data_IF_935337403540
#
_entry.id   IF_935337403540
#
_cell.length_a   1.000
_cell.length_b   1.000
_cell.length_c   1.000
_cell.angle_alpha   90.00
_cell.angle_beta   90.00
_cell.angle_gamma   90.00
#
_symmetry.space_group_name_H-M   'P 1'
#
loop_
_entity.id
_entity.type
_entity.pdbx_description
1 polymer ?
#
# COMPACT_ATOMS: atom_id res chain seq x y z
N UNK A 1 -29.16 13.00 4.00
CA UNK A 1 -28.16 13.16 3.10
C UNK A 1 -26.79 13.26 3.32
N UNK A 2 -25.89 13.65 4.25
CA UNK A 2 -24.71 13.54 4.50
C UNK A 2 -24.34 12.14 4.38
N UNK A 3 -24.73 11.62 4.77
CA UNK A 3 -24.43 10.17 5.10
C UNK A 3 -24.16 9.32 3.49
N UNK A 4 -24.75 10.07 2.60
CA UNK A 4 -25.08 9.64 1.10
C UNK A 4 -23.49 10.34 0.91
N UNK A 5 -23.42 11.35 0.76
CA UNK A 5 -22.06 12.28 0.44
C UNK A 5 -20.89 11.67 0.89
N UNK A 6 -20.70 11.29 2.19
CA UNK A 6 -19.75 11.05 2.53
C UNK A 6 -19.13 9.39 2.23
N UNK A 7 -19.90 8.49 1.47
CA UNK A 7 -19.97 7.28 0.96
C UNK A 7 -20.31 7.89 -0.29
N UNK A 8 -20.53 7.95 -1.04
CA UNK A 8 -20.44 8.79 -2.60
C UNK A 8 -18.70 9.40 -2.58
N UNK A 9 -18.18 10.11 -1.86
CA UNK A 9 -16.81 10.71 -1.98
C UNK A 9 -16.19 9.38 -1.82
N UNK A 10 -16.57 8.65 -0.43
CA UNK A 10 -15.67 7.14 -0.71
C UNK A 10 -15.76 6.19 -1.76
N UNK A 11 -16.55 6.48 -2.56
CA UNK A 11 -17.13 5.61 -3.82
C UNK A 11 -15.96 5.96 -5.01
N UNK A 12 -15.81 7.29 -4.76
CA UNK A 12 -15.72 8.57 -6.01
C UNK A 12 -14.25 7.93 -5.79
N UNK A 13 -13.46 8.10 -4.63
CA UNK A 13 -12.21 8.03 -4.56
C UNK A 13 -11.60 6.23 -4.48
N UNK A 14 -12.54 5.63 -4.28
CA UNK A 14 -12.38 3.93 -4.51
C UNK A 14 -12.64 3.79 -5.96
N UNK A 15 -13.49 3.96 -6.65
CA UNK A 15 -13.22 4.20 -8.31
C UNK A 15 -12.50 4.62 -9.28
N UNK A 16 -11.72 5.75 -8.28
CA UNK A 16 -10.44 6.50 -8.74
C UNK A 16 -9.19 5.70 -8.85
N UNK A 17 -9.11 4.86 -7.59
CA UNK A 17 -8.34 4.15 -7.32
C UNK A 17 -8.21 2.71 -8.11
N UNK A 18 -8.98 2.34 -8.18
CA UNK A 18 -9.67 1.11 -9.03
C UNK A 18 -9.47 0.87 -10.42
N UNK A 19 -10.03 2.64 -11.18
CA UNK A 19 -9.50 2.96 -12.22
C UNK A 19 -8.73 3.16 -12.46
N UNK A 20 -7.45 3.68 -11.93
CA UNK A 20 -5.88 3.87 -11.97
C UNK A 20 -5.30 1.99 -11.58
N UNK A 21 -5.62 1.11 -10.78
CA UNK A 21 -5.38 -0.22 -10.78
C UNK A 21 -5.83 -0.53 -12.02
N UNK A 22 -7.16 -0.58 -12.32
CA UNK A 22 -7.52 -1.07 -13.52
C UNK A 22 -7.00 -0.99 -15.15
N UNK A 23 -6.43 0.69 -15.33
CA UNK A 23 -5.86 0.88 -16.10
C UNK A 23 -4.62 0.88 -16.36
N UNK A 24 -3.83 0.13 -15.18
CA UNK A 24 -2.63 -0.54 -15.17
C UNK A 24 -2.86 -1.79 -15.49
N UNK A 25 -3.78 -2.61 -15.25
CA UNK A 25 -3.99 -3.74 -15.67
C UNK A 25 -4.20 -3.68 -17.07
N UNK A 26 -5.12 -2.57 -17.48
CA UNK A 26 -5.62 -2.98 -19.10
C UNK A 26 -4.78 -2.28 -20.16
N UNK A 27 -3.47 -1.76 -20.00
CA UNK A 27 -2.36 -1.48 -20.08
C UNK A 27 -1.54 -2.62 -20.08
N UNK A 28 -1.08 -3.77 -19.50
CA UNK A 28 -0.82 -4.70 -19.16
C UNK A 28 -1.87 -6.18 -20.30
N UNK A 29 -2.90 -5.65 -20.28
CA UNK A 29 -3.88 -6.01 -21.12
C UNK A 29 -3.37 -6.41 -22.36
N UNK A 30 -3.46 -5.30 -23.42
CA UNK A 30 -4.11 -4.69 -24.29
C UNK A 30 -2.85 -4.59 -25.61
N UNK A 31 -1.93 -5.11 -24.96
CA UNK A 31 -1.04 -5.60 -26.08
C UNK A 31 -0.62 -6.79 -26.11
N UNK A 32 -1.83 -7.56 -26.48
CA UNK A 32 -2.33 -8.57 -27.47
C UNK A 32 -2.63 -8.65 -28.29
N UNK A 33 -2.72 -7.51 -29.21
CA UNK A 33 -3.11 -7.81 -30.62
C UNK A 33 -1.70 -8.16 -31.88
N UNK A 34 -1.54 -8.83 -32.26
CA UNK A 34 -0.31 -8.83 -33.04
C UNK A 34 -0.77 -8.24 -34.44
N UNK A 35 -0.19 -7.37 -34.26
CA UNK A 35 0.24 -6.11 -35.71
C UNK A 35 1.23 -7.46 -36.70
N UNK A 36 0.28 -8.16 -37.02
CA UNK A 36 0.42 -8.59 -38.56
C UNK A 36 1.38 -7.31 -39.32
N UNK A 37 2.67 -7.41 -38.85
CA UNK A 37 3.47 -6.46 -40.23
C UNK A 37 3.81 -7.14 -41.08
N UNK A 38 3.38 -7.61 -42.04
CA UNK A 38 3.64 -8.39 -43.51
C UNK A 38 5.27 -7.36 -43.95
N UNK A 39 5.85 -8.12 -43.51
CA UNK A 39 7.51 -7.30 -44.36
C UNK A 39 7.48 -7.82 -45.50
N UNK A 40 7.81 -7.01 -46.62
CA UNK A 40 8.00 -7.68 -48.13
C UNK A 40 9.32 -7.90 -47.87
N UNK A 41 9.64 -9.24 -48.09
CA UNK A 41 11.07 -10.00 -48.74
C UNK A 41 11.47 -8.44 -49.63
N UNK A 42 13.23 -8.23 -49.16
CA UNK A 42 14.30 -8.32 -49.89
C UNK A 42 15.77 -8.84 -49.88
N UNK A 43 16.08 -10.12 -50.54
CA UNK A 43 16.84 -10.89 -49.86
C UNK A 43 18.40 -10.28 -49.73
N UNK A 44 19.39 -11.27 -48.62
CA UNK A 44 20.93 -10.90 -48.38
C UNK A 44 21.48 -11.48 -49.90
N UNK A 45 22.26 -10.06 -50.19
CA UNK A 45 23.45 -10.85 -51.50
C UNK A 45 24.40 -10.94 -50.73
N UNK A 46 25.06 -12.16 -50.22
CA UNK A 46 26.60 -12.72 -50.04
C UNK A 46 27.58 -11.90 -51.05
N UNK A 47 28.43 -11.10 -50.77
CA UNK A 47 29.35 -10.87 -51.29
C UNK A 47 30.54 -11.66 -50.14
N UNK A 48 31.36 -12.55 -50.96
CA UNK A 48 32.71 -13.33 -50.64
C UNK A 48 33.67 -12.23 -51.08
N UNK A 49 34.38 -11.52 -50.24
CA UNK A 49 35.97 -11.53 -50.92
C UNK A 49 37.08 -12.39 -50.63
N UNK A 50 38.11 -12.34 -51.09
CA UNK A 50 39.29 -13.53 -50.83
C UNK A 50 40.03 -12.44 -49.83
N UNK A 51 41.34 -13.16 -49.25
CA UNK A 51 42.35 -13.15 -48.32
C UNK A 51 43.21 -11.76 -49.09
N UNK A 52 43.64 -11.30 -48.27
CA UNK A 52 45.42 -10.65 -48.26
C UNK A 52 46.04 -10.76 -46.61
N UNK A 53 47.32 -11.53 -46.46
CA UNK A 53 47.97 -10.93 -45.33
C UNK A 53 48.78 -9.93 -45.06
N UNK A 54 48.64 -9.63 -43.96
CA UNK A 54 49.76 -8.69 -43.29
C UNK A 54 49.20 -8.26 -42.31
N UNK A 55 50.45 -8.90 -41.13
CA UNK A 55 51.21 -8.83 -40.41
C UNK A 55 50.98 -6.91 -39.10
N UNK A 56 51.57 -7.62 -38.13
CA UNK A 56 51.36 -6.37 -36.91
C UNK A 56 51.90 -5.15 -37.54
N UNK A 57 50.99 -4.16 -36.82
CA UNK A 57 51.21 -3.10 -35.95
C UNK A 57 50.17 -1.81 -36.03
N UNK A 58 49.93 -1.46 -34.59
CA UNK A 58 49.15 -0.21 -33.96
C UNK A 58 48.23 0.31 -34.62
N UNK A 59 47.11 1.07 -34.27
CA UNK A 59 46.69 2.06 -34.37
C UNK A 59 44.94 2.15 -35.52
N UNK A 60 44.58 2.83 -34.81
CA UNK A 60 42.82 3.53 -35.22
C UNK A 60 41.25 2.44 -34.99
N UNK A 61 41.34 2.24 -34.20
CA UNK A 61 40.37 1.77 -33.76
C UNK A 61 39.13 3.23 -33.57
N UNK A 62 38.37 3.38 -34.70
CA UNK A 62 37.98 4.91 -34.58
C UNK A 62 36.31 4.46 -33.85
N UNK A 63 36.41 4.54 -32.59
CA UNK A 63 34.99 4.45 -31.63
C UNK A 63 33.87 5.73 -32.10
N UNK A 64 33.37 5.40 -32.96
CA UNK A 64 32.27 6.43 -32.46
C UNK A 64 32.01 6.44 -31.24
N UNK A 65 32.07 7.80 -30.33
CA UNK A 65 32.08 7.96 -28.99
C UNK A 65 30.83 8.90 -29.24
N UNK A 66 29.52 8.53 -29.24
CA UNK A 66 28.57 9.24 -29.21
C UNK A 66 29.04 10.18 -28.25
N UNK A 67 29.24 11.10 -28.24
CA UNK A 67 29.76 11.98 -26.92
C UNK A 67 28.34 13.17 -26.61
N UNK A 68 27.34 12.34 -25.95
CA UNK A 68 26.07 12.96 -25.39
C UNK A 68 26.39 14.33 -24.59
N UNK A 69 26.40 15.24 -25.29
CA UNK A 69 26.57 16.08 -24.70
C UNK A 69 26.66 16.29 -23.25
N UNK A 70 27.70 16.27 -22.39
CA UNK A 70 27.64 17.14 -21.00
C UNK A 70 27.48 18.05 -20.54
N UNK A 71 25.84 18.02 -20.12
CA UNK A 71 25.16 18.74 -19.42
C UNK A 71 25.59 19.08 -18.49
N UNK A 72 26.36 19.84 -18.09
CA UNK A 72 27.05 20.38 -16.98
C UNK A 72 26.03 21.25 -17.09
N UNK A 73 25.16 21.15 -16.28
CA UNK A 73 23.74 22.27 -16.23
C UNK A 73 23.16 21.88 -14.97
N UNK A 74 23.75 22.22 -13.91
CA UNK A 74 23.07 22.78 -12.85
C UNK A 74 22.34 21.44 -11.73
N UNK A 75 22.76 22.17 -10.22
CA UNK A 75 22.14 21.51 -8.85
C UNK A 75 20.72 20.78 -9.07
N UNK A 76 20.50 19.68 -9.57
CA UNK A 76 19.10 19.16 -10.08
C UNK A 76 18.34 19.32 -8.61
N UNK A 77 17.71 20.51 -8.47
CA UNK A 77 17.39 20.51 -6.72
C UNK A 77 16.47 20.19 -7.25
N UNK A 78 16.50 19.08 -5.92
CA UNK A 78 15.28 17.55 -6.22
C UNK A 78 14.13 18.71 -5.24
N UNK A 79 12.81 18.33 -6.17
CA UNK A 79 11.32 18.88 -5.98
C UNK A 79 11.25 18.94 -4.64
N UNK A 80 11.35 20.35 -4.10
CA UNK A 80 11.12 19.91 -2.70
C UNK A 80 9.78 19.23 -2.12
N UNK A 81 8.98 18.94 -2.71
CA UNK A 81 7.48 17.89 -2.95
C UNK A 81 8.00 16.44 -1.90
N UNK A 82 8.92 15.76 -2.37
CA UNK A 82 9.53 14.73 -2.01
C UNK A 82 9.38 15.27 -0.02
N UNK A 83 10.12 15.68 0.42
CA UNK A 83 10.38 15.80 1.42
C UNK A 83 9.20 16.78 2.57
N UNK A 84 8.07 17.28 1.95
CA UNK A 84 7.14 17.82 2.22
C UNK A 84 5.88 16.56 2.80
N UNK A 85 6.12 15.90 1.24
CA UNK A 85 5.16 14.59 1.43
C UNK A 85 5.56 13.47 2.87
N UNK A 86 6.66 13.76 3.41
CA UNK A 86 7.50 12.60 4.07
C UNK A 86 7.18 13.32 5.17
N UNK A 87 7.49 14.65 5.71
CA UNK A 87 6.97 15.76 6.72
C UNK A 87 5.31 15.49 6.68
N UNK A 88 4.92 15.13 6.12
CA UNK A 88 3.26 15.63 6.40
C UNK A 88 2.91 14.08 6.59
N UNK A 89 3.78 13.01 6.09
CA UNK A 89 3.32 11.54 5.95
C UNK A 89 3.99 10.68 7.70
N UNK A 90 4.72 11.61 8.13
CA UNK A 90 5.37 11.27 9.81
C UNK A 90 4.50 11.92 10.62
N UNK A 91 3.92 13.01 10.19
CA UNK A 91 3.05 13.72 11.21
C UNK A 91 1.31 13.20 11.09
N UNK A 92 1.25 12.51 10.13
CA UNK A 92 0.30 11.26 9.87
C UNK A 92 0.10 10.17 10.60
N UNK A 93 0.79 9.39 10.85
CA UNK A 93 1.15 8.52 11.29
C UNK A 93 1.57 8.80 13.16
N UNK A 94 2.20 10.07 13.54
CA UNK A 94 2.00 10.23 14.73
C UNK A 94 0.52 10.76 15.07
N UNK A 95 -0.34 11.02 14.21
CA UNK A 95 -1.99 11.62 14.27
C UNK A 95 -2.75 10.46 14.60
N UNK A 96 -1.65 9.27 14.06
CA UNK A 96 -2.33 8.22 14.07
C UNK A 96 -2.51 7.34 15.31
N UNK A 97 -1.10 6.99 15.99
CA UNK A 97 -0.78 7.28 17.61
C UNK A 97 -1.38 7.38 18.04
N UNK A 98 -1.34 8.89 18.76
CA UNK A 98 -2.38 9.84 19.43
C UNK A 98 -4.09 9.43 19.45
N UNK A 99 -4.34 9.12 17.87
CA UNK A 99 -6.09 9.02 18.36
C UNK A 99 -5.92 7.65 18.73
N UNK A 100 -5.14 6.43 18.31
CA UNK A 100 -5.05 5.38 18.74
C UNK A 100 -5.33 5.17 20.19
N UNK A 101 -3.85 5.49 20.46
CA UNK A 101 -4.11 5.72 22.32
C UNK A 101 -5.14 6.28 22.70
N UNK A 102 -6.34 7.51 22.35
CA UNK A 102 -7.20 8.03 23.08
C UNK A 102 -8.16 7.19 22.95
N UNK A 103 -8.51 6.52 21.58
CA UNK A 103 -9.76 5.64 21.36
C UNK A 103 -9.29 4.39 22.38
N UNK A 104 -8.38 3.74 22.35
CA UNK A 104 -8.26 2.44 23.16
C UNK A 104 -7.80 2.63 24.76
N UNK A 105 -7.46 3.57 25.35
CA UNK A 105 -7.18 3.78 26.62
C UNK A 105 -8.57 3.70 27.81
N UNK A 106 -9.74 4.35 27.08
CA UNK A 106 -10.85 4.37 28.02
C UNK A 106 -11.65 2.55 26.97
N UNK A 107 -12.57 2.17 27.73
CA UNK A 107 -13.79 1.74 27.30
C UNK A 107 -15.50 2.33 27.49
N UNK A 108 -16.13 2.50 26.66
CA UNK A 108 -17.19 3.27 26.61
C UNK A 108 -18.34 2.56 27.16
N UNK A 109 -18.10 1.65 27.05
CA UNK A 109 -19.50 0.59 27.76
C UNK A 109 -18.99 -0.29 29.17
N UNK A 110 -19.71 0.18 30.22
CA UNK A 110 -19.31 0.01 31.65
C UNK A 110 -18.95 -1.61 31.95
N UNK A 111 -19.64 -2.41 31.03
CA UNK A 111 -19.53 -3.58 31.42
C UNK A 111 -18.09 -4.19 31.26
N UNK A 112 -17.34 -3.28 30.48
CA UNK A 112 -15.90 -3.48 29.84
C UNK A 112 -15.23 -2.54 30.93
N UNK A 113 -16.10 -1.74 31.60
CA UNK A 113 -14.77 -1.10 32.46
C UNK A 113 -13.58 -1.44 33.61
N UNK A 114 -13.87 -3.03 33.61
CA UNK A 114 -12.46 -3.88 34.18
C UNK A 114 -11.96 -4.02 33.13
N UNK A 115 -11.82 -4.10 31.98
CA UNK A 115 -11.26 -4.67 30.87
C UNK A 115 -9.63 -4.26 31.32
N UNK A 116 -8.81 -5.40 31.70
CA UNK A 116 -7.78 -5.23 32.32
C UNK A 116 -6.86 -4.37 31.38
N UNK A 117 -5.89 -3.79 32.00
CA UNK A 117 -4.61 -3.19 31.34
C UNK A 117 -4.31 -3.51 29.90
N UNK A 118 -3.67 -4.84 30.46
CA UNK A 118 -3.21 -5.94 29.35
C UNK A 118 -4.02 -6.22 28.07
N UNK A 119 -5.35 -6.15 27.96
CA UNK A 119 -5.91 -6.21 27.17
C UNK A 119 -6.36 -4.79 26.21
N UNK A 120 -6.67 -3.14 26.61
CA UNK A 120 -5.85 -2.34 26.27
C UNK A 120 -4.53 -1.66 25.17
N UNK A 121 -3.40 -2.46 26.22
CA UNK A 121 -2.36 -2.55 25.28
C UNK A 121 -2.29 -3.26 24.48
N UNK A 122 -2.73 -4.73 24.45
CA UNK A 122 -2.42 -5.74 23.14
C UNK A 122 -3.69 -4.89 21.99
N UNK A 123 -4.37 -4.62 23.02
CA UNK A 123 -4.88 -3.93 21.37
C UNK A 123 -4.57 -2.81 20.78
N UNK A 124 -3.90 -1.85 21.51
CA UNK A 124 -2.82 -0.95 21.14
C UNK A 124 -1.84 -1.08 20.42
N UNK A 125 -1.67 -2.26 20.59
CA UNK A 125 -0.25 -2.75 19.94
C UNK A 125 -0.66 -3.33 18.49
N UNK A 126 -2.26 -4.00 18.36
CA UNK A 126 -2.83 -4.17 16.75
C UNK A 126 -2.89 -3.09 16.16
N UNK A 127 -3.52 -1.74 16.92
CA UNK A 127 -3.65 -0.72 15.93
C UNK A 127 -2.03 -0.50 15.18
N UNK A 128 -1.37 -0.82 16.04
CA UNK A 128 0.37 -0.15 16.00
C UNK A 128 0.81 -0.97 14.88
N UNK A 129 0.38 -2.32 15.04
CA UNK A 129 1.74 -3.75 14.25
C UNK A 129 1.41 -3.63 12.31
N UNK A 130 0.24 -3.61 12.05
CA UNK A 130 0.00 -3.48 10.46
C UNK A 130 0.08 -1.88 10.17
N UNK A 131 -0.65 -0.98 11.23
CA UNK A 131 -0.77 0.51 10.20
C UNK A 131 1.05 1.04 9.91
N UNK A 132 1.71 1.07 10.99
CA UNK A 132 2.97 1.94 11.26
C UNK A 132 3.93 1.20 10.75
N UNK A 133 4.61 0.01 10.30
CA UNK A 133 5.34 -0.45 9.07
C UNK A 133 4.46 0.09 7.39
N UNK A 134 3.42 -0.21 7.58
CA UNK A 134 2.60 -0.42 5.90
C UNK A 134 2.70 1.79 6.11
N UNK A 135 2.29 2.24 6.68
CA UNK A 135 2.58 4.01 6.80
C UNK A 135 4.38 4.51 6.24
N UNK A 136 4.96 4.00 7.12
CA UNK A 136 6.47 3.91 6.62
C UNK A 136 6.77 3.90 5.41
N UNK A 137 7.02 2.58 4.78
CA UNK A 137 6.54 2.06 3.59
C UNK A 137 5.81 2.93 2.54
N UNK A 138 4.37 3.37 2.66
CA UNK A 138 4.18 4.49 1.76
C UNK A 138 5.14 5.77 1.99
N UNK A 139 5.10 6.26 3.20
CA UNK A 139 5.62 7.41 3.47
C UNK A 139 7.42 7.58 2.26
N UNK A 140 8.30 6.34 2.55
CA UNK A 140 9.55 6.20 1.93
C UNK A 140 9.48 5.72 0.53
N UNK A 141 8.22 5.63 -0.39
CA UNK A 141 8.18 4.69 -1.88
C UNK A 141 7.68 6.22 -1.94
N UNK A 142 6.74 7.13 -1.38
CA UNK A 142 6.23 8.51 -1.64
C UNK A 142 6.85 9.83 -1.82
N UNK A 143 8.14 9.99 -0.59
CA UNK A 143 9.05 10.70 -0.76
C UNK A 143 10.36 10.66 -1.88
N UNK A 144 10.42 9.19 -2.31
CA UNK A 144 11.57 9.18 -3.21
C UNK A 144 11.22 9.94 -4.66
N UNK A 145 12.14 10.70 -4.97
CA UNK A 145 12.42 11.74 -6.22
C UNK A 145 12.40 10.95 -7.23
N UNK A 146 13.03 9.50 -7.69
CA UNK A 146 12.88 8.50 -7.88
C UNK A 146 11.27 8.41 -9.10
N UNK A 147 11.64 8.92 -9.99
CA UNK A 147 10.50 7.78 -10.79
C UNK A 147 10.02 6.63 -11.11
N UNK A 148 10.38 6.11 -10.19
CA UNK A 148 9.86 4.99 -9.91
C UNK A 148 8.40 4.70 -10.16
N UNK A 149 8.05 3.61 -11.10
CA UNK A 149 6.74 2.96 -11.52
C UNK A 149 6.27 2.70 -10.22
N UNK A 150 6.46 2.78 -9.31
CA UNK A 150 5.86 2.45 -7.49
C UNK A 150 5.32 3.62 -7.43
N UNK A 151 6.01 4.92 -7.40
CA UNK A 151 6.07 5.77 -5.99
C UNK A 151 4.67 6.92 -6.73
N UNK A 152 4.18 6.75 -7.73
CA UNK A 152 2.99 7.51 -8.68
C UNK A 152 1.76 6.81 -7.83
N UNK A 153 1.15 5.30 -8.16
CA UNK A 153 -0.06 4.63 -7.59
C UNK A 153 0.38 4.72 -5.73
N UNK A 154 1.73 4.80 -5.29
CA UNK A 154 1.23 4.71 -3.99
C UNK A 154 0.87 6.57 -3.53
N UNK A 155 1.52 6.93 -4.33
CA UNK A 155 1.27 8.79 -4.04
C UNK A 155 -0.42 8.88 -3.57
N UNK A 156 -1.03 8.00 -5.17
CA UNK A 156 -2.21 8.49 -5.11
C UNK A 156 -2.72 7.59 -4.07
N UNK A 157 -2.72 6.09 -3.68
CA UNK A 157 -3.16 5.80 -2.55
C UNK A 157 -2.93 6.28 -1.09
N UNK A 158 -1.86 7.43 -0.90
CA UNK A 158 -1.68 7.43 -0.08
C UNK A 158 -2.37 8.85 0.09
N UNK A 159 -2.75 9.56 -0.91
CA UNK A 159 -3.83 10.64 -1.21
C UNK A 159 -5.01 10.20 -0.40
N UNK A 160 -5.64 8.87 -0.98
CA UNK A 160 -6.85 8.43 -0.03
C UNK A 160 -6.79 7.65 0.72
N UNK A 161 -5.70 7.19 1.19
CA UNK A 161 -5.98 6.75 2.43
C UNK A 161 -5.86 8.09 3.74
N UNK A 162 -5.25 8.88 2.92
CA UNK A 162 -5.42 10.05 4.00
C UNK A 162 -6.23 11.22 3.94
N UNK A 163 -7.26 11.50 2.73
CA UNK A 163 -8.56 11.60 2.90
C UNK A 163 -9.60 10.88 3.57
N UNK A 164 -9.16 9.68 4.05
CA UNK A 164 -10.11 8.54 4.74
C UNK A 164 -9.78 8.57 5.92
N UNK A 165 -8.64 8.91 6.54
CA UNK A 165 -8.17 9.23 8.06
C UNK A 165 -8.98 10.61 8.50
N UNK A 166 -8.72 11.60 7.70
CA UNK A 166 -9.32 13.00 7.67
C UNK A 166 -10.94 12.89 7.60
N UNK A 167 -11.50 11.92 6.87
CA UNK A 167 -12.93 12.28 6.84
C UNK A 167 -13.66 11.14 8.01
N UNK A 168 -12.63 10.14 8.86
CA UNK A 168 -12.68 9.72 9.86
C UNK A 168 -13.00 10.67 11.09
N UNK A 169 -12.32 11.16 11.11
CA UNK A 169 -11.67 12.54 11.69
C UNK A 169 -12.79 13.38 12.26
N UNK A 170 -13.30 14.33 10.92
CA UNK A 170 -13.64 14.88 10.38
C UNK A 170 -15.78 14.55 10.88
N UNK A 171 -15.78 13.97 10.37
CA UNK A 171 -17.38 13.35 10.61
C UNK A 171 -17.53 12.15 11.44
N UNK A 172 -17.45 12.04 12.56
CA UNK A 172 -17.28 11.44 13.76
C UNK A 172 -18.82 11.90 13.79
N UNK A 173 -19.97 11.32 14.90
CA UNK A 173 -19.71 9.36 14.55
C UNK A 173 -19.91 8.37 14.02
N UNK A 174 -20.93 9.68 12.98
CA UNK A 174 -21.17 8.58 11.65
C UNK A 174 -19.92 7.51 11.06
N UNK A 175 -18.41 7.96 11.19
CA UNK A 175 -17.69 6.91 10.72
C UNK A 175 -17.39 5.74 11.29
N UNK A 176 -16.84 6.26 12.88
CA UNK A 176 -16.66 5.04 13.62
C UNK A 176 -16.83 5.86 15.56
N UNK A 177 -17.27 4.83 16.07
CA UNK A 177 -17.62 5.43 17.89
C UNK A 177 -16.37 5.51 18.41
N UNK A 178 -14.96 5.18 18.41
CA UNK A 178 -14.41 5.86 18.97
C UNK A 178 -13.97 7.45 18.83
N UNK A 179 -14.14 8.01 17.64
CA UNK A 179 -13.97 9.27 17.60
C UNK A 179 -14.88 10.42 18.57
N UNK A 180 -15.84 9.51 18.99
CA UNK A 180 -16.86 10.19 19.85
C UNK A 180 -16.31 10.87 20.66
N UNK A 181 -15.14 10.00 21.16
CA UNK A 181 -14.51 9.96 22.56
C UNK A 181 -13.32 11.01 22.61
N UNK A 182 -13.30 11.87 21.82
CA UNK A 182 -12.25 12.95 21.25
C UNK A 182 -12.93 14.74 21.43
N UNK A 183 -12.47 15.26 21.97
CA UNK A 183 -12.47 16.59 22.17
C UNK A 183 -12.39 17.02 20.62
N UNK A 184 -13.51 18.08 20.40
CA UNK A 184 -13.48 18.94 19.16
C UNK A 184 -12.54 19.46 18.43
N UNK A 185 -11.49 19.53 19.52
CA UNK A 185 -10.07 20.37 18.98
C UNK A 185 -9.16 19.15 18.51
N UNK A 186 -9.40 17.89 18.67
CA UNK A 186 -8.33 17.09 18.78
C UNK A 186 -8.98 16.12 17.36
N UNK A 187 -10.33 16.46 16.95
CA UNK A 187 -11.14 16.19 15.62
C UNK A 187 -10.34 16.63 14.75
N UNK A 188 -10.54 18.28 14.76
CA UNK A 188 -9.91 19.15 13.50
C UNK A 188 -8.34 19.14 13.17
N UNK A 189 -7.56 18.88 14.75
CA UNK A 189 -6.34 19.16 14.07
C UNK A 189 -5.94 17.75 13.86
N UNK A 190 -6.62 16.65 13.91
CA UNK A 190 -6.32 15.43 13.00
C UNK A 190 -6.46 15.29 11.30
N UNK A 191 -7.90 15.86 11.46
CA UNK A 191 -8.47 16.06 10.05
C UNK A 191 -8.08 16.88 9.35
N UNK A 192 -6.94 17.81 9.68
CA UNK A 192 -6.62 19.01 9.05
C UNK A 192 -4.97 18.46 8.40
N UNK A 193 -4.19 17.53 9.51
CA UNK A 193 -3.04 16.92 9.13
C UNK A 193 -3.32 16.01 7.49
N UNK A 194 -4.34 15.11 8.19
CA UNK A 194 -4.97 14.48 7.42
C UNK A 194 -4.99 14.67 5.69
N UNK A 195 -5.75 16.20 6.05
CA UNK A 195 -5.89 16.44 4.68
C UNK A 195 -4.91 17.24 3.73
N UNK A 196 -3.74 18.15 4.29
CA UNK A 196 -2.43 18.39 4.28
C UNK A 196 -1.97 17.42 3.89
N UNK A 197 -2.00 15.79 4.57
CA UNK A 197 -1.42 14.91 3.58
C UNK A 197 -1.44 14.64 2.30
N UNK A 198 -2.52 14.70 2.40
CA UNK A 198 -3.80 14.30 1.13
C UNK A 198 -3.43 14.99 0.39
N UNK A 199 -3.37 16.30 0.17
CA UNK A 199 -3.12 17.50 -0.87
C UNK A 199 -1.71 16.86 -1.45
N UNK A 200 -0.81 17.47 -0.37
CA UNK A 200 0.69 17.27 -0.82
C UNK A 200 1.08 16.05 -1.59
N UNK A 201 0.08 14.47 -1.34
CA UNK A 201 0.30 13.71 -1.83
C UNK A 201 0.27 13.77 -3.26
N UNK A 202 -1.72 14.13 -3.68
CA UNK A 202 -2.27 13.86 -4.67
C UNK A 202 -1.48 15.18 -5.36
N UNK A 203 -1.04 16.06 -4.96
CA UNK A 203 -0.34 17.20 -5.32
C UNK A 203 0.69 16.66 -6.68
N UNK A 204 1.72 16.08 -5.82
CA UNK A 204 2.90 15.10 -5.91
C UNK A 204 2.36 13.76 -7.13
N UNK A 205 1.79 13.36 -7.16
CA UNK A 205 0.81 12.62 -7.85
C UNK A 205 0.32 12.77 -8.96
N UNK A 206 -0.29 14.05 -9.33
CA UNK A 206 -0.65 14.71 -10.51
C UNK A 206 0.43 15.71 -11.11
N UNK A 207 1.87 15.80 -10.52
CA UNK A 207 3.13 16.47 -11.28
C UNK A 207 3.71 15.19 -11.92
N UNK A 208 3.49 14.04 -11.47
CA UNK A 208 4.06 12.37 -11.98
C UNK A 208 3.45 12.42 -13.74
N UNK A 209 1.99 12.78 -13.76
CA UNK A 209 1.75 12.40 -14.65
C UNK A 209 2.46 12.77 -15.97
N UNK A 210 2.89 13.79 -16.17
CA UNK A 210 3.29 14.62 -17.27
C UNK A 210 4.74 13.34 -17.84
N UNK A 211 5.52 12.87 -16.80
CA UNK A 211 7.04 12.48 -17.64
C UNK A 211 6.80 10.77 -17.60
N UNK A 212 5.39 9.75 -17.19
CA UNK A 212 5.50 9.16 -17.12
C UNK A 212 5.08 8.05 -18.79
N UNK A 213 4.85 9.17 -19.88
CA UNK A 213 4.35 8.58 -21.37
C UNK A 213 5.98 8.55 -21.88
N UNK A 214 7.04 8.59 -21.50
CA UNK A 214 8.66 8.41 -22.34
C UNK A 214 9.16 7.24 -21.99
N UNK A 215 8.57 6.12 -21.13
CA UNK A 215 9.57 5.22 -20.76
C UNK A 215 8.36 4.06 -20.62
N UNK A 216 7.10 3.84 -21.38
CA UNK A 216 6.71 3.07 -21.91
C UNK A 216 6.99 2.11 -23.10
N UNK A 217 8.34 1.90 -23.55
CA UNK A 217 8.78 1.37 -24.98
C UNK A 217 8.92 -0.29 -24.97
N UNK A 218 8.78 -1.38 -23.70
CA UNK A 218 8.77 -2.42 -23.47
C UNK A 218 8.67 -2.96 -25.33
N UNK A 219 8.93 -3.96 -25.48
CA UNK A 219 9.43 -4.43 -26.88
C UNK A 219 7.71 -5.66 -26.78
N UNK A 220 7.43 -5.27 -27.47
CA UNK A 220 5.57 -6.06 -28.05
C UNK A 220 5.42 -7.30 -27.77
N UNK A 221 6.65 -7.80 -27.87
CA UNK A 221 6.93 -9.43 -27.80
C UNK A 221 7.39 -9.67 -26.17
N UNK A 222 7.56 -8.48 -25.42
CA UNK A 222 7.35 -9.54 -23.99
C UNK A 222 6.18 -9.85 -23.38
N UNK A 223 6.59 -10.89 -23.33
CA UNK A 223 5.36 -11.73 -21.98
C UNK A 223 6.35 -12.02 -20.68
N UNK A 224 6.31 -10.90 -19.72
CA UNK A 224 7.11 -11.55 -18.37
C UNK A 224 6.12 -13.04 -17.91
N UNK A 225 7.00 -13.83 -17.55
CA UNK A 225 6.42 -15.30 -17.44
C UNK A 225 6.56 -14.97 -15.50
N UNK A 226 5.21 -14.92 -15.44
CA UNK A 226 4.30 -14.59 -13.80
C UNK A 226 5.34 -15.62 -12.85
N UNK A 227 6.29 -15.13 -12.34
CA UNK A 227 6.70 -15.85 -11.25
C UNK A 227 5.93 -16.42 -9.68
N UNK A 228 5.64 -17.24 -9.25
CA UNK A 228 5.13 -17.28 -8.50
C UNK A 228 4.96 -16.18 -7.07
N UNK A 229 6.27 -15.54 -6.74
CA UNK A 229 5.85 -14.16 -5.40
C UNK A 229 5.23 -13.00 -6.40
N UNK A 230 5.24 -12.85 -7.82
CA UNK A 230 4.30 -12.49 -8.65
C UNK A 230 2.66 -12.89 -8.62
N UNK A 231 2.70 -13.47 -8.54
CA UNK A 231 0.98 -13.89 -8.19
C UNK A 231 0.46 -13.97 -6.69
N UNK A 232 1.60 -14.27 -5.78
CA UNK A 232 1.40 -13.95 -4.45
C UNK A 232 0.81 -12.96 -4.02
N UNK A 233 2.06 -11.47 -4.73
CA UNK A 233 2.04 -10.69 -4.28
C UNK A 233 0.79 -10.15 -5.07
N UNK A 234 -0.33 -10.65 -6.13
CA UNK A 234 -1.20 -10.37 -7.09
C UNK A 234 -2.54 -10.34 -5.84
N UNK A 235 -2.37 -11.66 -5.33
CA UNK A 235 -3.65 -12.31 -4.36
C UNK A 235 -3.27 -11.73 -3.15
N UNK A 236 -2.48 -11.36 -2.47
CA UNK A 236 -2.20 -10.11 -1.42
C UNK A 236 -2.69 -8.97 -1.99
N UNK A 237 -2.44 -8.09 -2.55
CA UNK A 237 -3.21 -6.83 -3.28
C UNK A 237 -4.29 -7.10 -3.38
N UNK A 238 -5.15 -8.03 -4.09
CA UNK A 238 -6.94 -7.97 -4.16
C UNK A 238 -7.14 -8.47 -2.44
N UNK A 239 -6.71 -9.18 -2.12
CA UNK A 239 -7.31 -9.79 -0.62
C UNK A 239 -7.11 -8.69 0.36
N UNK A 240 -6.40 -7.71 0.41
CA UNK A 240 -6.03 -6.37 1.15
C UNK A 240 -7.00 -5.44 0.59
N UNK A 241 -7.06 -5.50 -0.52
CA UNK A 241 -7.95 -4.49 -0.76
C UNK A 241 -9.44 -4.59 -1.16
N UNK A 242 -9.96 -6.07 -0.57
CA UNK A 242 -11.16 -6.42 -0.38
C UNK A 242 -11.51 -5.81 1.65
N UNK A 243 -10.68 -6.67 1.96
CA UNK A 243 -10.55 -5.90 3.11
C UNK A 243 -10.43 -4.41 4.00
N UNK A 244 -9.96 -3.68 2.36
CA UNK A 244 -10.02 -2.01 3.05
C UNK A 244 -11.79 -1.75 2.75
N UNK A 245 -12.06 -2.40 1.51
CA UNK A 245 -13.85 -2.11 1.39
C UNK A 245 -14.79 -3.03 2.41
N UNK A 246 -14.29 -3.97 2.98
CA UNK A 246 -15.42 -4.83 3.56
C UNK A 246 -15.81 -4.16 4.94
N UNK A 247 -15.17 -3.30 5.61
CA UNK A 247 -15.18 -2.40 7.14
C UNK A 247 -16.57 -1.25 6.42
N UNK A 248 -16.48 -1.15 5.24
CA UNK A 248 -17.63 0.36 4.76
C UNK A 248 -18.68 -0.28 4.62
N UNK A 249 -19.43 -1.36 4.45
CA UNK A 249 -20.65 -1.69 4.25
C UNK A 249 -20.81 -2.76 4.62
N UNK A 250 -19.90 -3.24 5.56
CA UNK A 250 -20.31 -4.38 6.54
C UNK A 250 -20.81 -3.88 7.68
N UNK A 251 -22.06 -4.36 8.16
CA UNK A 251 -21.96 -4.20 9.80
C UNK A 251 -21.55 -4.84 10.89
N UNK A 252 -21.33 -4.54 12.21
CA UNK A 252 -20.12 -4.91 13.26
C UNK A 252 -20.84 -6.62 13.13
N UNK A 253 -20.37 -7.87 13.54
CA UNK A 253 -19.13 -7.62 13.91
C UNK A 253 -18.06 -7.82 12.42
N UNK A 254 -18.69 -8.21 11.28
CA UNK A 254 -17.55 -8.18 10.15
C UNK A 254 -17.16 -6.72 9.66
N UNK A 255 -17.39 -5.84 9.99
CA UNK A 255 -16.68 -4.29 10.03
C UNK A 255 -14.94 -4.15 10.82
N UNK A 256 -15.05 -5.00 11.63
CA UNK A 256 -13.56 -5.34 12.21
C UNK A 256 -12.66 -5.97 12.00
N UNK A 257 -13.07 -6.73 10.71
CA UNK A 257 -12.06 -7.09 9.55
C UNK A 257 -11.13 -6.86 8.37
N UNK A 258 -10.05 -6.59 8.89
CA UNK A 258 -8.72 -7.26 8.81
C UNK A 258 -8.16 -6.91 10.51
N UNK A 259 -8.73 -5.88 11.06
CA UNK A 259 -7.58 -5.31 12.03
C UNK A 259 -7.93 -5.51 13.54
N UNK A 260 -8.99 -6.37 13.50
CA UNK A 260 -10.28 -7.03 14.71
C UNK A 260 -9.76 -5.70 16.05
N UNK A 261 -9.69 -4.23 15.67
CA UNK A 261 -9.75 -3.08 16.51
C UNK A 261 -11.28 -2.79 16.81
N UNK A 262 -12.22 -3.81 17.23
CA UNK A 262 -13.34 -3.38 17.24
C UNK A 262 -14.36 -2.56 17.19
N UNK A 263 -15.14 -1.87 17.37
CA UNK A 263 -16.30 -0.73 16.78
C UNK A 263 -15.31 1.03 16.89
N UNK A 264 -14.61 0.91 17.55
CA UNK A 264 -13.38 1.95 17.42
C UNK A 264 -12.62 2.87 16.25
N UNK A 265 -11.94 1.56 16.06
CA UNK A 265 -10.88 2.10 15.14
C UNK A 265 -10.68 1.10 14.05
N UNK A 266 -11.72 0.06 13.58
CA UNK A 266 -11.75 -0.75 12.44
C UNK A 266 -11.80 0.12 11.15
N UNK A 267 -13.18 0.61 11.18
CA UNK A 267 -13.18 1.43 9.79
C UNK A 267 -12.24 2.26 9.43
N UNK A 268 -11.43 3.47 10.22
CA UNK A 268 -10.31 3.98 9.58
C UNK A 268 -9.01 3.36 9.76
N UNK A 269 -8.62 1.95 10.53
CA UNK A 269 -7.62 1.40 10.17
C UNK A 269 -7.45 0.82 8.87
N UNK A 270 -8.50 0.42 8.19
CA UNK A 270 -8.97 0.22 7.08
C UNK A 270 -8.13 0.91 5.38
N UNK A 271 -8.03 2.08 6.30
CA UNK A 271 -6.78 3.13 5.41
C UNK A 271 -5.52 2.58 4.94
N UNK A 272 -4.73 1.77 6.18
CA UNK A 272 -3.16 1.36 6.16
C UNK A 272 -3.69 -0.06 5.34
N UNK A 273 -4.88 -0.60 5.43
CA UNK A 273 -5.26 -2.06 4.41
C UNK A 273 -4.97 -1.38 2.79
N UNK A 274 -5.80 -0.19 2.84
CA UNK A 274 -5.63 0.42 1.15
C UNK A 274 -4.25 -0.15 1.00
N UNK A 275 -3.10 1.51 1.94
CA UNK A 275 -1.93 1.17 1.67
C UNK A 275 -1.15 0.10 1.22
N UNK A 276 -1.35 -0.78 2.46
CA UNK A 276 -1.21 -2.35 1.96
C UNK A 276 -0.78 -3.30 0.94
N UNK A 277 -2.70 -2.74 0.18
CA UNK A 277 -2.79 -3.48 -0.77
C UNK A 277 -2.33 -2.63 -2.08
N UNK A 278 -1.86 -1.13 -2.34
CA UNK A 278 -1.31 -0.56 -3.18
C UNK A 278 0.27 -1.06 -3.16
N UNK A 279 1.04 -0.98 -1.79
CA UNK A 279 2.48 -1.39 -1.85
C UNK A 279 2.22 -2.86 -2.34
N UNK A 280 1.95 -3.77 -2.32
CA UNK A 280 1.40 -5.16 -3.06
C UNK A 280 1.19 -5.58 -4.19
N UNK A 281 0.71 -4.39 -4.85
CA UNK A 281 0.35 -4.11 -6.23
C UNK A 281 1.62 -3.73 -6.65
N UNK A 282 1.63 -2.59 -6.50
CA UNK A 282 3.39 -2.25 -6.64
C UNK A 282 4.68 -3.12 -6.34
N UNK A 283 5.02 -4.30 -5.93
CA UNK A 283 5.90 -5.37 -5.61
C UNK A 283 5.38 -6.04 -6.80
N UNK A 284 4.13 -6.03 -7.22
CA UNK A 284 3.55 -7.33 -8.30
C UNK A 284 4.21 -6.73 -9.46
N UNK A 285 4.48 -5.25 -10.16
CA UNK A 285 4.61 -4.59 -11.04
C UNK A 285 6.06 -5.06 -10.93
N UNK A 286 6.97 -4.42 -10.24
CA UNK A 286 8.19 -4.69 -9.84
C UNK A 286 8.73 -5.92 -10.40
N UNK A 287 7.94 -7.14 -10.24
CA UNK A 287 8.76 -8.54 -10.43
C UNK A 287 8.02 -8.56 -11.71
N UNK A 288 7.00 -8.33 -11.90
CA UNK A 288 6.45 -8.69 -13.07
C UNK A 288 7.35 -7.63 -14.87
N UNK A 289 8.11 -6.50 -14.10
CA UNK A 289 8.91 -5.35 -15.12
C UNK A 289 10.57 -6.60 -14.74
N UNK A 290 10.73 -7.36 -13.73
CA UNK A 290 11.79 -7.85 -13.67
C UNK A 290 12.88 -6.79 -13.11
N UNK A 291 12.71 -5.95 -12.91
CA UNK A 291 13.74 -4.37 -11.99
C UNK A 291 14.16 -4.69 -11.26
N UNK A 292 15.77 -4.76 -10.96
CA UNK A 292 16.66 -4.67 -9.54
C UNK A 292 15.95 -3.94 -9.11
N UNK A 293 16.46 -5.05 -7.36
CA UNK A 293 15.56 -4.54 -6.16
C UNK A 293 16.37 -3.30 -5.74
N UNK A 294 15.29 -2.10 -6.13
CA UNK A 294 15.55 -1.03 -5.45
C UNK A 294 15.85 -0.60 -4.30
N UNK A 295 16.32 -0.16 -3.36
CA UNK A 295 16.21 0.35 -2.36
C UNK A 295 14.23 0.25 -1.67
N UNK A 296 13.48 1.21 -2.55
CA UNK A 296 12.25 1.24 -2.12
C UNK A 296 11.66 -0.10 -2.31
N UNK A 297 11.51 -0.79 -3.55
CA UNK A 297 10.96 -2.21 -3.26
C UNK A 297 11.81 -3.34 -2.24
N UNK A 298 12.77 -3.36 -1.74
CA UNK A 298 13.29 -3.87 -0.31
C UNK A 298 12.19 -3.32 0.95
N UNK A 299 12.66 -1.53 0.93
CA UNK A 299 11.73 -1.07 1.98
C UNK A 299 10.25 -1.65 2.39
N UNK A 300 9.54 -1.48 1.35
CA UNK A 300 8.04 -1.98 0.83
C UNK A 300 8.22 -3.73 1.12
N UNK A 301 8.97 -4.33 0.94
CA UNK A 301 8.83 -5.68 0.96
C UNK A 301 8.87 -5.77 2.69
N UNK A 302 10.00 -5.43 3.31
CA UNK A 302 10.15 -5.76 4.07
C UNK A 302 9.31 -4.92 5.84
N UNK A 303 8.77 -3.79 4.85
CA UNK A 303 7.34 -3.37 5.83
C UNK A 303 5.82 -4.40 5.85
N UNK A 304 5.67 -4.60 4.84
CA UNK A 304 4.98 -5.91 5.03
C UNK A 304 5.03 -6.89 5.21
N UNK A 305 6.04 -7.68 5.44
CA UNK A 305 6.36 -8.80 6.14
C UNK A 305 6.46 -8.40 7.98
N UNK A 306 7.02 -7.59 8.11
CA UNK A 306 6.83 -6.83 9.74
C UNK A 306 5.37 -6.45 9.62
N UNK A 307 4.93 -6.10 9.23
CA UNK A 307 3.49 -5.44 9.86
C UNK A 307 2.73 -6.75 9.66
N UNK A 308 3.09 -7.68 8.92
CA UNK A 308 1.39 -8.53 8.15
C UNK A 308 2.08 -10.08 9.43
N UNK A 309 3.26 -9.87 9.82
CA UNK A 309 3.90 -10.96 11.21
C UNK A 309 3.23 -10.25 12.05
N UNK A 310 3.73 -8.72 12.74
CA UNK A 310 3.38 -8.78 14.11
C UNK A 310 1.82 -8.25 14.02
N UNK A 311 0.42 -8.71 13.04
CA UNK A 311 -0.43 -8.54 13.11
C UNK A 311 -1.09 -10.20 13.60
N UNK A 312 -0.27 -11.36 12.32
CA UNK A 312 -0.39 -12.35 13.07
C UNK A 312 -0.27 -13.01 14.60
N UNK A 313 1.03 -12.70 14.60
CA UNK A 313 1.41 -12.70 16.08
C UNK A 313 0.36 -12.16 17.74
N UNK A 314 -0.05 -11.26 17.04
CA UNK A 314 -1.10 -10.02 18.46
C UNK A 314 -2.37 -11.22 18.01
N UNK A 315 -2.97 -11.63 16.89
CA UNK A 315 -3.65 -12.37 16.94
C UNK A 315 -3.64 -13.79 17.17
N UNK A 316 -2.47 -14.28 17.11
CA UNK A 316 -2.53 -15.63 17.92
C UNK A 316 -2.40 -15.41 19.25
N UNK A 317 -1.57 -14.31 19.86
CA UNK A 317 -1.75 -13.78 21.59
C UNK A 317 -3.30 -13.84 22.02
N UNK A 318 -3.97 -13.07 21.30
CA UNK A 318 -5.47 -12.93 21.31
C UNK A 318 -5.98 -14.41 21.39
N UNK A 319 -5.80 -15.08 20.59
CA UNK A 319 -6.44 -16.84 20.49
C UNK A 319 -6.42 -17.54 21.72
N UNK A 320 -4.62 -17.40 22.11
CA UNK A 320 -4.07 -17.77 23.74
C UNK A 320 -4.79 -17.55 24.54
N UNK A 321 -5.03 -16.15 24.81
CA UNK A 321 -5.24 -15.56 25.45
C UNK A 321 -4.87 -14.85 26.53
N UNK A 322 -3.97 -13.84 25.73
CA UNK A 322 -2.79 -13.35 27.19
C UNK A 322 -3.11 -12.07 27.45
N UNK A 323 -4.31 -11.41 26.91
CA UNK A 323 -5.70 -10.56 27.53
C UNK A 323 -6.76 -11.17 28.44
N UNK A 324 -6.12 -11.92 28.88
CA UNK A 324 -7.57 -12.55 30.18
C UNK A 324 -8.59 -13.11 29.58
N UNK A 325 -8.47 -14.15 28.33
CA UNK A 325 -9.29 -15.22 28.30
C UNK A 325 -9.08 -15.57 26.66
N UNK A 326 -8.87 -16.47 26.48
CA UNK A 326 -8.41 -16.87 25.16
C UNK A 326 -8.97 -18.67 25.02
N UNK A 327 -8.53 -19.10 24.00
CA UNK A 327 -8.87 -20.61 23.74
C UNK A 327 -8.25 -21.57 24.85
N UNK A 328 -7.04 -21.17 25.12
CA UNK A 328 -5.63 -22.06 25.68
C UNK A 328 -5.67 -21.80 26.96
N UNK A 329 -5.74 -19.93 27.74
CA UNK A 329 -5.36 -19.83 29.08
C UNK A 329 -6.84 -19.54 29.56
N UNK A 330 -7.57 -20.09 30.92
CA UNK A 330 -8.53 -20.31 31.56
C UNK A 330 -9.31 -18.40 31.58
N UNK A 331 -10.42 -18.19 31.09
CA UNK A 331 -10.90 -16.73 31.14
C UNK A 331 -12.18 -16.78 30.48
N UNK A 332 -13.38 -15.72 30.91
CA UNK A 332 -14.07 -15.80 30.06
C UNK A 332 -14.00 -14.68 28.75
N UNK A 333 -12.65 -13.95 28.52
CA UNK A 333 -12.28 -12.83 27.83
C UNK A 333 -13.14 -13.41 26.22
N UNK A 334 -12.46 -14.01 25.89
CA UNK A 334 -12.66 -14.16 24.15
C UNK A 334 -14.21 -14.74 23.87
N UNK A 335 -15.02 -15.60 24.36
CA UNK A 335 -16.27 -15.67 24.27
C UNK A 335 -16.95 -15.25 24.89
N UNK A 336 -16.55 -13.83 25.64
CA UNK A 336 -17.62 -12.59 26.45
C UNK A 336 -17.26 -11.52 25.79
N UNK A 337 -15.64 -11.23 25.05
CA UNK A 337 -15.57 -10.06 24.95
C UNK A 337 -15.24 -10.13 22.92
N UNK A 338 -15.12 -11.30 22.48
CA UNK A 338 -14.81 -11.55 20.97
C UNK A 338 -16.10 -12.43 20.65
N UNK A 339 -16.97 -12.43 20.94
CA UNK A 339 -18.29 -13.44 20.29
C UNK A 339 -18.31 -12.65 19.05
N UNK A 340 -17.87 -11.50 18.50
CA UNK A 340 -17.82 -10.84 17.28
C UNK A 340 -16.73 -12.05 16.29
N UNK A 341 -16.08 -11.97 16.65
CA UNK A 341 -14.37 -12.79 15.93
C UNK A 341 -15.19 -14.52 15.50
N UNK A 342 -15.67 -14.40 16.32
CA UNK A 342 -16.06 -15.92 16.24
C UNK A 342 -17.70 -16.49 15.43
N UNK A 343 -18.45 -15.22 15.33
CA UNK A 343 -19.41 -14.97 14.25
C UNK A 343 -18.87 -14.97 13.24
N UNK A 344 -18.27 -14.68 12.45
CA UNK A 344 -17.67 -14.63 11.13
C UNK A 344 -16.59 -15.34 10.74
N UNK A 345 -16.40 -16.54 11.15
CA UNK A 345 -14.82 -17.37 11.09
C UNK A 345 -14.49 -17.62 9.65
N UNK A 346 -15.47 -17.31 8.77
CA UNK A 346 -14.72 -17.42 6.90
C UNK A 346 -14.13 -15.97 7.01
N UNK A 347 -14.46 -14.53 7.50
CA UNK A 347 -13.67 -13.68 7.28
C UNK A 347 -12.36 -13.71 7.94
N UNK A 348 -12.39 -13.82 9.28
CA UNK A 348 -11.40 -14.24 10.08
C UNK A 348 -10.39 -15.26 9.25
N UNK A 349 -10.52 -16.45 9.08
CA UNK A 349 -9.77 -17.23 8.28
C UNK A 349 -8.96 -16.30 7.19
N UNK A 350 -10.05 -16.06 6.20
CA UNK A 350 -9.63 -15.33 4.87
C UNK A 350 -8.91 -14.35 5.05
N UNK A 351 -8.88 -13.15 6.42
CA UNK A 351 -8.10 -12.60 6.44
C UNK A 351 -6.61 -12.83 6.89
N UNK A 352 -6.84 -13.87 7.98
CA UNK A 352 -5.52 -14.65 7.96
C UNK A 352 -4.79 -15.20 7.05
N UNK A 353 -5.30 -15.84 6.37
CA UNK A 353 -4.68 -16.25 4.82
C UNK A 353 -4.10 -15.40 3.72
N UNK A 354 -4.75 -13.99 4.20
CA UNK A 354 -3.71 -13.00 3.58
C UNK A 354 -3.04 -12.47 3.65
N UNK A 355 -2.47 -12.45 5.28
CA UNK A 355 -1.10 -12.45 5.74
C UNK A 355 -0.49 -13.11 5.59
N UNK A 356 -0.46 -14.33 5.53
CA UNK A 356 0.27 -15.23 5.43
C UNK A 356 0.73 -15.55 3.73
N UNK A 357 -0.31 -15.06 3.24
CA UNK A 357 0.17 -14.98 1.39
C UNK A 357 1.18 -13.47 1.52
N UNK A 358 1.24 -12.65 2.39
CA UNK A 358 2.06 -11.48 2.05
C UNK A 358 3.40 -11.84 2.64
N UNK A 359 2.99 -12.23 4.15
CA UNK A 359 4.56 -13.26 4.82
C UNK A 359 5.53 -14.12 3.56
N UNK A 360 4.71 -14.83 2.85
CA UNK A 360 5.44 -15.95 2.08
C UNK A 360 5.52 -15.10 0.67
N UNK A 361 5.04 -14.34 0.48
CA UNK A 361 5.87 -13.33 -0.93
C UNK A 361 6.77 -12.33 -0.56
N UNK A 362 6.93 -12.23 0.46
CA UNK A 362 7.86 -11.34 0.84
C UNK A 362 9.28 -12.02 1.73
N UNK A 363 9.00 -13.15 1.48
CA UNK A 363 10.60 -13.98 1.89
C UNK A 363 10.89 -15.02 0.20
N UNK A 364 10.15 -14.57 -0.67
CA UNK A 364 10.77 -14.76 -1.82
C UNK A 364 11.10 -13.82 -2.09
#
# INVERSE_FOLDING_TARGET
MMMVVSRQLILICLVLVVAEITNGFTLLCRNKRPRIVCSPHKQPQLQILPKSTQSLADCSSISIQVKAAHFNGDDEVSPPDGKAVAALGILSALTWIIISVTALSYHPDPKFANCTMRHNILTMSQAFAFPLPVGFASVSVSSSSEFSSLARPMRLAFAVASLWLAGASLLAPRFAFGFDLYSPRLKVAAGLVHLATAAASLKSWTRTATTQQQEQSLPPDYKPKASLASRLWGMSSLGLFWFTICPIFAPYPLATFPTILGKRLSRPASAFTLLGAALAFCLRQSELKGTNMSRQVSIARKCLLVGSSLHLLLIALKLIGVDGGGFLLAGNGLWEVYPAMLAVPFATASSLLIHVLVCIAATR
#
